data_IF_348217888778
#
_entry.id   IF_348217888778
#
_cell.length_a   1.000
_cell.length_b   1.000
_cell.length_c   1.000
_cell.angle_alpha   90.00
_cell.angle_beta   90.00
_cell.angle_gamma   90.00
#
_symmetry.space_group_name_H-M   'P 1'
#
loop_
_entity.id
_entity.type
_entity.pdbx_description
1 polymer ?
#
# COMPACT_ATOMS: atom_id res chain seq x y z
N UNK A 1 14.70 -78.03 14.83
CA UNK A 1 16.10 -77.90 14.90
C UNK A 1 15.95 -76.27 13.77
N UNK A 2 15.19 -75.34 14.66
CA UNK A 2 16.01 -74.60 15.40
C UNK A 2 17.80 -73.83 14.81
N UNK A 3 17.37 -72.57 14.79
CA UNK A 3 18.53 -71.54 14.80
C UNK A 3 18.31 -70.96 13.45
N UNK A 4 18.17 -69.51 13.09
CA UNK A 4 18.71 -68.14 13.44
C UNK A 4 19.84 -67.85 12.47
N UNK A 5 19.97 -66.76 12.07
CA UNK A 5 19.96 -64.95 11.81
C UNK A 5 20.23 -64.58 10.69
N UNK A 6 19.72 -63.43 10.14
CA UNK A 6 19.95 -62.19 10.82
C UNK A 6 19.61 -60.74 9.60
N UNK A 7 18.69 -59.77 10.24
CA UNK A 7 18.79 -58.53 10.30
C UNK A 7 18.47 -57.77 9.07
N UNK A 8 17.26 -56.83 9.19
CA UNK A 8 16.57 -55.69 8.46
C UNK A 8 17.96 -54.39 8.27
N UNK A 9 18.04 -54.36 7.23
CA UNK A 9 17.96 -52.57 6.90
C UNK A 9 17.20 -51.84 5.94
N UNK A 10 15.82 -51.37 6.83
CA UNK A 10 15.32 -50.17 6.58
C UNK A 10 16.65 -49.26 5.94
N UNK A 11 17.05 -48.15 5.21
CA UNK A 11 17.47 -47.02 4.50
C UNK A 11 16.01 -46.28 4.43
N UNK A 12 15.55 -45.38 5.21
CA UNK A 12 14.99 -43.71 4.88
C UNK A 12 16.16 -43.23 4.33
N UNK A 13 15.96 -42.96 2.89
CA UNK A 13 16.66 -42.31 2.38
C UNK A 13 16.20 -40.52 2.25
N UNK A 14 16.85 -39.96 3.46
CA UNK A 14 16.69 -38.68 3.70
C UNK A 14 17.28 -37.68 2.16
N UNK A 15 16.62 -36.64 2.24
CA UNK A 15 17.77 -34.92 2.15
C UNK A 15 18.94 -35.23 1.25
N UNK A 16 18.47 -35.40 -0.54
CA UNK A 16 19.14 -34.97 -1.27
C UNK A 16 19.41 -33.83 -2.09
N UNK A 17 19.25 -32.52 -0.90
CA UNK A 17 19.18 -31.39 -1.36
C UNK A 17 21.30 -31.34 -2.45
N UNK A 18 21.50 -30.72 -3.40
CA UNK A 18 22.89 -30.92 -4.04
C UNK A 18 23.44 -29.96 -3.57
N UNK A 19 25.08 -30.43 -3.18
CA UNK A 19 26.00 -29.83 -2.60
C UNK A 19 26.21 -28.46 -3.35
N UNK A 20 25.75 -28.72 -4.45
CA UNK A 20 25.94 -26.97 -4.87
C UNK A 20 24.63 -25.77 -4.21
N UNK A 21 23.58 -26.33 -4.03
CA UNK A 21 22.49 -25.64 -3.72
C UNK A 21 22.53 -25.82 -1.92
N UNK A 22 23.63 -26.31 -1.26
CA UNK A 22 23.55 -26.12 -0.17
C UNK A 22 25.30 -24.73 0.36
N UNK A 23 25.76 -25.05 -0.92
CA UNK A 23 26.98 -23.77 -1.09
C UNK A 23 26.20 -22.79 -1.55
N UNK A 24 25.26 -22.55 -2.39
CA UNK A 24 24.32 -21.40 -2.90
C UNK A 24 23.79 -20.90 -1.64
N UNK A 25 22.93 -21.18 -1.01
CA UNK A 25 22.36 -20.94 0.16
C UNK A 25 23.35 -20.42 1.75
N UNK A 26 24.10 -20.95 1.72
CA UNK A 26 25.68 -20.28 2.35
C UNK A 26 25.70 -18.78 1.71
N UNK A 27 26.06 -18.91 1.03
CA UNK A 27 26.67 -17.75 0.19
C UNK A 27 25.83 -16.70 0.29
N UNK A 28 24.59 -16.82 -0.01
CA UNK A 28 23.17 -15.98 0.32
C UNK A 28 22.90 -15.68 2.22
N UNK A 29 23.10 -16.48 2.62
CA UNK A 29 23.25 -16.26 3.98
C UNK A 29 24.41 -15.47 4.43
N UNK A 30 25.46 -15.74 3.95
CA UNK A 30 26.83 -14.53 4.41
C UNK A 30 26.31 -13.00 3.62
N UNK A 31 25.59 -12.81 2.53
CA UNK A 31 25.29 -11.80 1.73
C UNK A 31 24.74 -10.76 2.56
N UNK A 32 23.44 -11.77 3.23
CA UNK A 32 22.59 -10.95 4.17
C UNK A 32 23.02 -10.79 5.30
N UNK A 33 23.95 -11.62 6.13
CA UNK A 33 24.16 -11.42 7.45
C UNK A 33 25.60 -10.10 6.94
N UNK A 34 26.02 -9.90 5.94
CA UNK A 34 26.73 -8.65 5.43
C UNK A 34 25.77 -6.85 5.28
N UNK A 35 24.91 -7.55 5.12
CA UNK A 35 23.80 -6.49 4.41
C UNK A 35 23.34 -6.08 5.68
N UNK A 36 23.05 -6.92 6.61
CA UNK A 36 22.83 -6.62 7.94
C UNK A 36 23.55 -5.73 8.55
N UNK A 37 24.51 -6.35 8.67
CA UNK A 37 25.76 -5.34 9.42
C UNK A 37 26.30 -3.94 9.37
N UNK A 38 26.30 -3.76 7.66
CA UNK A 38 26.36 -2.16 6.68
C UNK A 38 25.13 -1.80 7.37
N UNK A 39 23.86 -2.36 7.19
CA UNK A 39 22.72 -1.42 7.22
C UNK A 39 22.80 -0.83 9.09
N UNK A 40 23.19 -1.65 9.80
CA UNK A 40 23.37 -1.09 11.53
C UNK A 40 24.68 0.32 11.07
N UNK A 41 25.76 -0.31 11.12
CA UNK A 41 26.84 0.68 10.44
C UNK A 41 26.19 1.60 10.12
N UNK A 42 25.45 2.19 9.28
CA UNK A 42 24.62 3.06 8.75
C UNK A 42 23.91 3.91 9.66
N UNK A 43 22.80 3.00 10.07
CA UNK A 43 22.08 3.64 11.34
C UNK A 43 22.84 3.83 12.86
N UNK A 44 23.86 3.49 12.75
CA UNK A 44 25.05 4.25 14.13
C UNK A 44 25.63 5.13 13.35
N UNK A 45 26.48 5.25 12.56
CA UNK A 45 26.89 6.98 11.72
C UNK A 45 25.88 7.76 11.63
N UNK A 46 24.64 7.73 11.82
CA UNK A 46 23.43 8.60 11.57
C UNK A 46 22.87 8.85 12.62
N UNK A 47 23.41 8.23 13.98
CA UNK A 47 22.32 8.60 15.10
C UNK A 47 22.79 10.49 15.32
N UNK A 48 22.05 11.20 14.74
CA UNK A 48 21.55 12.46 15.57
C UNK A 48 21.02 11.66 16.89
N UNK A 49 20.96 12.91 17.60
CA UNK A 49 20.75 12.68 18.91
C UNK A 49 19.48 12.28 19.21
N UNK A 50 18.42 11.50 19.99
CA UNK A 50 17.39 11.65 20.21
C UNK A 50 16.45 12.53 20.25
N UNK A 51 15.99 13.46 19.05
CA UNK A 51 14.99 14.13 18.93
C UNK A 51 13.84 13.44 19.24
N UNK A 52 13.22 13.57 20.30
CA UNK A 52 11.76 13.80 20.59
C UNK A 52 10.83 13.83 19.97
N UNK A 53 10.89 13.32 18.73
CA UNK A 53 9.85 13.54 17.47
C UNK A 53 9.43 12.96 16.68
N UNK A 54 9.73 11.52 17.23
CA UNK A 54 8.81 10.81 15.65
C UNK A 54 7.51 10.69 16.02
N UNK A 55 6.86 11.70 16.92
CA UNK A 55 5.51 12.06 16.69
C UNK A 55 5.53 13.20 16.10
N UNK A 56 6.23 13.97 15.39
CA UNK A 56 6.04 15.04 13.96
C UNK A 56 5.76 14.84 12.47
N UNK A 57 5.52 13.63 12.40
CA UNK A 57 4.80 13.14 10.67
C UNK A 57 4.41 13.46 10.10
N UNK A 58 3.67 14.49 11.16
CA UNK A 58 2.14 15.21 10.57
C UNK A 58 2.91 16.44 10.21
N UNK A 59 2.24 17.19 8.91
CA UNK A 59 2.96 18.41 8.49
C UNK A 59 1.62 19.21 8.25
N UNK A 60 0.59 19.62 9.28
CA UNK A 60 -0.96 19.61 8.89
C UNK A 60 -0.33 21.25 9.15
N UNK A 61 0.30 21.82 9.65
CA UNK A 61 0.53 23.58 9.72
C UNK A 61 1.09 24.01 8.38
N UNK A 62 1.68 22.96 7.50
CA UNK A 62 2.06 22.88 6.21
C UNK A 62 0.41 23.38 5.32
N UNK A 63 0.06 22.59 5.47
CA UNK A 63 -1.50 22.43 4.69
C UNK A 63 -2.37 22.58 5.07
N UNK A 64 -2.97 22.85 6.33
CA UNK A 64 -3.87 23.50 7.23
C UNK A 64 -3.11 24.61 7.94
N UNK A 65 -2.58 25.60 6.97
CA UNK A 65 -2.20 26.95 8.34
C UNK A 65 -3.20 27.62 8.77
N UNK A 66 -2.82 28.14 10.27
CA UNK A 66 -4.16 29.40 11.10
C UNK A 66 -5.63 28.27 11.33
N UNK A 67 -5.51 26.94 11.68
CA UNK A 67 -6.40 26.11 11.98
C UNK A 67 -6.24 26.92 13.91
N UNK A 68 -7.80 26.72 14.06
CA UNK A 68 -8.08 26.78 15.35
C UNK A 68 -7.33 26.17 16.19
N UNK A 69 -6.68 26.35 17.65
CA UNK A 69 -6.02 25.26 18.70
C UNK A 69 -7.09 23.93 18.44
N UNK A 70 -8.06 24.27 19.20
CA UNK A 70 -8.76 23.15 19.17
C UNK A 70 -9.19 21.95 18.01
N UNK A 71 -8.92 22.85 16.94
CA UNK A 71 -8.98 21.73 15.53
C UNK A 71 -7.84 21.22 15.49
N UNK A 72 -6.66 22.07 15.79
CA UNK A 72 -5.80 20.96 16.06
C UNK A 72 -5.24 19.99 16.52
N UNK A 73 -5.70 20.30 18.20
CA UNK A 73 -5.80 19.13 18.64
C UNK A 73 -6.57 17.54 18.11
N UNK A 74 -7.62 18.21 18.21
CA UNK A 74 -8.82 16.98 17.13
C UNK A 74 -7.68 16.62 15.33
N UNK A 75 -6.79 16.84 14.91
CA UNK A 75 -5.92 16.29 13.83
C UNK A 75 -5.18 15.59 14.78
N UNK A 76 -4.63 16.00 15.73
CA UNK A 76 -3.50 15.49 16.54
C UNK A 76 -4.34 14.05 17.07
N UNK A 77 -5.00 14.13 17.72
CA UNK A 77 -5.98 12.93 18.14
C UNK A 77 -6.49 11.75 16.75
N UNK A 78 -6.17 12.45 15.70
CA UNK A 78 -6.71 11.36 14.46
C UNK A 78 -5.67 9.88 14.41
N UNK A 79 -6.15 8.97 13.92
CA UNK A 79 -5.13 7.64 13.72
C UNK A 79 -4.18 7.95 12.81
N UNK A 80 -2.79 7.18 13.18
CA UNK A 80 -1.82 7.68 11.97
C UNK A 80 -2.12 7.63 10.92
N UNK A 81 -3.15 6.90 9.89
CA UNK A 81 -3.17 6.37 9.03
C UNK A 81 -4.28 7.32 8.51
N UNK A 82 -4.95 8.26 9.22
CA UNK A 82 -5.86 9.34 8.94
C UNK A 82 -5.02 10.40 8.96
N UNK A 83 -3.79 10.74 9.77
CA UNK A 83 -3.15 11.39 10.02
C UNK A 83 -2.04 11.51 8.78
N UNK A 84 -1.57 10.51 8.41
CA UNK A 84 -1.24 10.63 7.38
C UNK A 84 -1.78 10.95 5.75
N UNK A 85 -2.96 10.39 5.63
CA UNK A 85 -3.89 10.87 4.72
C UNK A 85 -3.95 12.33 4.26
N UNK A 86 -4.00 12.98 5.46
CA UNK A 86 -3.87 14.68 5.33
C UNK A 86 -2.72 15.37 5.21
N UNK A 87 -1.86 14.85 5.30
CA UNK A 87 -0.53 15.63 4.82
C UNK A 87 -0.20 15.77 3.65
N UNK A 88 -1.07 16.62 2.86
CA UNK A 88 -1.13 17.18 1.15
C UNK A 88 -1.93 17.82 1.17
N UNK A 89 -2.46 19.37 0.67
CA UNK A 89 -3.02 19.43 0.01
C UNK A 89 -4.46 19.43 -0.57
N UNK A 90 -4.39 18.35 -1.47
CA UNK A 90 -5.48 17.46 -1.62
C UNK A 90 -5.14 16.03 -1.74
N UNK A 91 -5.94 14.96 -1.99
CA UNK A 91 -5.69 13.40 -1.81
C UNK A 91 -4.68 13.10 -2.83
N UNK A 92 -4.98 13.92 -4.35
CA UNK A 92 -4.62 13.16 -5.18
C UNK A 92 -2.95 13.74 -5.38
N UNK A 93 -2.51 14.46 -4.12
CA UNK A 93 -1.18 15.41 -4.21
C UNK A 93 -0.54 14.15 -2.80
N UNK A 94 -1.25 13.60 -2.31
CA UNK A 94 -1.24 12.55 -1.06
C UNK A 94 0.16 11.66 -1.68
N UNK A 95 1.43 11.26 -1.20
CA UNK A 95 2.19 10.57 -1.12
C UNK A 95 1.75 9.01 -1.19
N UNK A 96 1.21 8.63 0.11
CA UNK A 96 0.15 7.57 0.50
C UNK A 96 -0.29 7.16 -0.74
N UNK A 97 -1.46 8.07 -1.17
CA UNK A 97 -2.08 7.91 -2.00
C UNK A 97 -1.87 7.37 -3.43
N UNK A 98 -0.97 8.01 -3.49
CA UNK A 98 -0.55 7.95 -4.97
C UNK A 98 0.56 6.46 -5.13
N UNK A 99 1.48 6.44 -3.94
CA UNK A 99 1.97 4.74 -4.14
C UNK A 99 0.55 3.97 -4.35
N UNK A 100 -0.31 3.57 -3.53
CA UNK A 100 -1.54 2.91 -3.76
C UNK A 100 -1.96 2.83 -5.42
N UNK A 101 -2.58 4.55 -5.55
CA UNK A 101 -3.05 4.37 -7.20
C UNK A 101 -1.97 4.00 -8.13
N UNK A 102 -0.41 4.28 -7.95
CA UNK A 102 0.75 3.62 -8.74
C UNK A 102 0.93 2.36 -8.83
N UNK A 103 0.59 1.31 -7.64
CA UNK A 103 0.33 -0.08 -7.52
C UNK A 103 -1.40 -0.28 -8.59
N UNK A 104 -2.25 0.04 -8.24
CA UNK A 104 -3.31 -0.40 -9.07
C UNK A 104 -3.20 0.03 -10.59
N UNK A 105 -2.78 1.31 -11.05
CA UNK A 105 -2.14 1.07 -12.37
C UNK A 105 -1.17 0.39 -13.02
N UNK A 106 -0.31 -0.24 -12.19
CA UNK A 106 0.72 -1.00 -12.66
C UNK A 106 0.15 -2.54 -12.85
N UNK A 107 -0.54 -2.89 -11.72
CA UNK A 107 -1.56 -3.74 -11.80
C UNK A 107 -2.52 -3.85 -13.05
N UNK A 108 -3.48 -3.28 -13.48
CA UNK A 108 -4.12 -3.17 -14.33
C UNK A 108 -3.00 -3.60 -15.73
N UNK A 109 -2.75 -2.32 -16.15
CA UNK A 109 -1.14 -2.43 -16.63
C UNK A 109 -0.67 -4.15 -17.11
N UNK A 110 -0.18 -4.90 -16.27
CA UNK A 110 0.41 -5.81 -16.28
C UNK A 110 -0.87 -7.03 -16.37
N UNK A 111 -1.82 -6.87 -16.09
CA UNK A 111 -3.07 -7.76 -16.07
C UNK A 111 -3.75 -7.64 -17.55
N UNK A 112 -4.10 -6.47 -17.92
CA UNK A 112 -4.27 -6.32 -18.97
C UNK A 112 -3.51 -7.12 -20.09
N UNK A 113 -2.22 -6.97 -19.83
CA UNK A 113 -0.66 -7.44 -20.71
C UNK A 113 -0.87 -9.38 -20.59
N UNK A 114 -0.99 -10.10 -19.79
CA UNK A 114 -1.26 -11.05 -19.63
C UNK A 114 -2.72 -11.54 -20.01
N UNK A 115 -3.73 -11.17 -20.17
CA UNK A 115 -4.57 -11.25 -20.80
C UNK A 115 -4.31 -11.32 -22.48
N UNK A 116 -3.89 -10.28 -22.67
CA UNK A 116 -3.43 -10.12 -24.13
C UNK A 116 -2.44 -11.24 -24.28
N UNK A 117 -1.91 -11.96 -23.82
CA UNK A 117 -0.81 -13.07 -24.02
C UNK A 117 -1.96 -14.29 -24.26
N UNK A 118 -1.94 -13.95 -23.37
CA UNK A 118 -3.27 -15.23 -23.23
C UNK A 118 -4.28 -16.03 -23.94
N UNK A 119 -5.15 -14.87 -24.22
CA UNK A 119 -5.79 -14.91 -25.41
C UNK A 119 -5.94 -13.93 -26.25
N UNK A 120 -5.74 -14.88 -27.68
CA UNK A 120 -6.21 -14.36 -28.97
C UNK A 120 -7.54 -14.04 -28.89
N UNK A 121 -8.53 -13.00 -28.85
CA UNK A 121 -10.07 -13.28 -28.50
C UNK A 121 -10.30 -13.33 -30.39
N UNK A 122 -11.27 -14.08 -30.80
CA UNK A 122 -11.63 -13.99 -32.15
C UNK A 122 -12.42 -13.08 -32.68
N UNK A 123 -12.60 -11.89 -31.16
CA UNK A 123 -13.10 -10.42 -31.56
C UNK A 123 -12.26 -9.05 -32.31
N UNK A 124 -10.28 -9.70 -32.16
CA UNK A 124 -9.77 -8.51 -32.35
C UNK A 124 -9.67 -7.58 -32.87
N UNK A 125 -10.65 -7.29 -34.12
CA UNK A 125 -11.08 -6.64 -34.75
C UNK A 125 -11.81 -5.72 -34.25
N UNK A 126 -12.73 -6.12 -33.46
CA UNK A 126 -14.36 -5.12 -32.59
C UNK A 126 -13.52 -4.84 -31.30
N UNK A 127 -12.67 -3.83 -31.15
CA UNK A 127 -12.18 -2.63 -30.03
C UNK A 127 -12.71 -2.55 -28.76
N UNK A 128 -14.46 -2.71 -29.01
CA UNK A 128 -15.12 -2.47 -27.85
C UNK A 128 -15.18 -3.70 -26.90
N UNK A 129 -16.03 -4.57 -27.94
CA UNK A 129 -15.98 -5.47 -27.63
C UNK A 129 -15.02 -6.41 -26.48
N UNK A 130 -13.78 -6.36 -27.45
CA UNK A 130 -12.31 -6.77 -26.62
C UNK A 130 -12.37 -6.16 -25.81
N UNK A 131 -12.18 -4.77 -25.27
CA UNK A 131 -11.86 -3.82 -24.00
C UNK A 131 -13.15 -4.75 -23.16
N UNK A 132 -14.44 -4.72 -23.06
CA UNK A 132 -15.24 -5.12 -22.48
C UNK A 132 -15.39 -6.74 -21.70
N UNK A 133 -14.42 -7.44 -22.51
CA UNK A 133 -13.85 -9.06 -22.25
C UNK A 133 -12.73 -8.68 -20.98
N UNK A 134 -11.90 -7.58 -21.39
CA UNK A 134 -10.46 -7.90 -20.34
C UNK A 134 -10.95 -6.94 -18.94
N UNK A 135 -12.02 -5.85 -19.15
CA UNK A 135 -12.56 -4.93 -18.26
C UNK A 135 -12.87 -6.06 -17.13
N UNK A 136 -14.28 -7.18 -17.44
CA UNK A 136 -15.13 -8.15 -17.08
C UNK A 136 -14.04 -8.96 -16.48
N UNK A 137 -12.91 -9.36 -17.09
CA UNK A 137 -11.29 -10.47 -15.75
C UNK A 137 -11.05 -9.49 -14.96
N UNK A 138 -10.76 -8.34 -15.01
CA UNK A 138 -10.30 -7.16 -14.46
C UNK A 138 -11.07 -7.29 -13.22
N UNK A 139 -12.48 -6.96 -13.54
CA UNK A 139 -13.53 -6.92 -12.67
C UNK A 139 -13.82 -8.06 -11.71
N UNK A 140 -13.65 -9.10 -11.92
CA UNK A 140 -13.59 -10.36 -11.43
C UNK A 140 -12.37 -10.76 -10.27
N UNK A 141 -11.60 -9.72 -10.67
CA UNK A 141 -9.87 -10.01 -9.71
C UNK A 141 -10.29 -9.34 -8.15
N UNK A 142 -9.90 -10.47 -7.31
CA UNK A 142 -10.08 -10.08 -5.98
C UNK A 142 -8.85 -9.14 -5.30
N UNK A 143 -7.87 -8.94 -5.77
CA UNK A 143 -6.31 -7.77 -5.65
C UNK A 143 -7.14 -6.42 -5.90
N UNK A 144 -7.52 -6.60 -7.23
CA UNK A 144 -7.99 -5.27 -8.12
C UNK A 144 -8.93 -4.61 -7.50
N UNK A 145 -9.65 -5.54 -6.94
CA UNK A 145 -11.43 -4.85 -5.98
C UNK A 145 -10.75 -4.26 -4.85
N UNK A 146 -9.89 -5.18 -4.20
CA UNK A 146 -8.70 -4.53 -2.80
C UNK A 146 -8.37 -2.65 -2.81
N UNK A 147 -7.70 -2.95 -3.98
CA UNK A 147 -7.02 -1.92 -4.08
C UNK A 147 -7.58 -0.53 -4.64
N UNK A 148 -8.67 -0.77 -5.16
CA UNK A 148 -9.83 0.06 -5.50
C UNK A 148 -10.49 0.42 -4.26
N UNK A 149 -10.97 -0.39 -3.58
CA UNK A 149 -11.45 -0.07 -2.24
C UNK A 149 -10.64 0.55 -1.50
N UNK A 150 -10.02 0.43 -1.34
CA UNK A 150 -8.75 1.05 -0.28
C UNK A 150 -8.44 2.46 -0.84
N UNK A 151 -8.15 3.07 -2.31
CA UNK A 151 -7.93 4.03 -2.69
C UNK A 151 -9.65 4.93 -2.31
N UNK A 152 -10.88 4.23 -2.21
CA UNK A 152 -12.18 5.06 -2.36
C UNK A 152 -12.20 5.36 -0.43
N UNK A 153 -11.60 4.40 -0.17
CA UNK A 153 -11.70 4.49 1.68
C UNK A 153 -11.00 5.42 2.41
N UNK A 154 -9.79 5.75 0.97
CA UNK A 154 -8.45 6.76 1.67
C UNK A 154 -9.15 8.36 1.47
N UNK A 155 -10.41 7.99 0.13
CA UNK A 155 -10.61 9.40 -0.29
C UNK A 155 -12.06 9.77 0.77
N UNK A 156 -12.53 8.96 0.85
CA UNK A 156 -13.35 9.13 1.99
C UNK A 156 -13.18 9.28 3.41
N UNK A 157 -12.21 8.89 3.64
CA UNK A 157 -11.63 9.09 5.34
C UNK A 157 -11.46 11.14 5.17
N UNK A 158 -10.67 10.74 4.23
CA UNK A 158 -10.06 12.68 3.72
C UNK A 158 -10.99 13.41 4.06
N UNK A 159 -12.24 13.30 2.92
CA UNK A 159 -13.58 14.20 3.15
C UNK A 159 -14.09 14.22 4.46
N UNK A 160 -14.23 13.04 5.24
CA UNK A 160 -14.81 13.26 6.56
C UNK A 160 -14.00 14.34 7.32
N UNK A 161 -12.62 14.16 7.28
CA UNK A 161 -11.80 15.04 8.17
C UNK A 161 -12.05 16.16 7.70
N UNK A 162 -11.42 16.48 6.64
CA UNK A 162 -12.20 17.86 5.87
C UNK A 162 -13.30 18.41 6.29
N UNK A 163 -14.60 17.62 6.21
CA UNK A 163 -15.89 17.85 6.56
C UNK A 163 -15.60 18.63 8.22
N UNK A 164 -15.04 17.61 9.19
CA UNK A 164 -15.01 18.13 10.22
C UNK A 164 -14.31 19.41 10.83
N UNK A 165 -13.25 19.60 10.15
CA UNK A 165 -12.06 20.61 9.52
C UNK A 165 -13.03 21.84 9.52
N UNK A 166 -13.67 21.97 8.65
CA UNK A 166 -14.67 23.09 7.92
C UNK A 166 -15.92 23.19 9.23
N UNK A 167 -16.28 22.73 10.36
CA UNK A 167 -17.48 22.56 10.99
C UNK A 167 -16.57 23.65 12.27
N UNK A 168 -15.64 22.80 12.33
CA UNK A 168 -14.71 23.34 13.88
C UNK A 168 -14.76 24.61 13.20
N UNK A 169 -14.05 25.26 12.07
CA UNK A 169 -13.52 26.61 11.74
C UNK A 169 -14.57 27.33 11.44
N UNK A 170 -15.53 27.19 10.68
CA UNK A 170 -16.99 27.77 10.08
C UNK A 170 -18.00 28.04 11.36
N UNK A 171 -17.53 27.23 12.71
CA UNK A 171 -18.41 27.44 13.75
C UNK A 171 -18.54 29.48 14.18
N UNK A 172 -17.96 30.00 13.27
CA UNK A 172 -18.11 31.86 13.34
C UNK A 172 -18.66 32.38 12.38
N UNK A 173 -19.44 31.95 11.20
CA UNK A 173 -20.13 32.05 10.14
C UNK A 173 -21.47 31.57 9.83
N UNK A 174 -22.07 32.46 9.47
CA UNK A 174 -23.94 32.13 9.44
C UNK A 174 -24.09 31.19 8.57
N UNK A 175 -25.30 30.37 8.45
CA UNK A 175 -25.46 29.39 7.35
C UNK A 175 -25.93 29.33 6.17
N UNK A 176 -26.18 30.88 5.81
CA UNK A 176 -27.20 31.54 5.48
C UNK A 176 -26.07 31.64 3.69
N UNK A 177 -24.38 31.13 3.66
CA UNK A 177 -23.62 31.66 2.75
C UNK A 177 -23.24 30.30 1.71
N UNK A 178 -23.70 29.18 2.24
CA UNK A 178 -22.85 27.91 1.94
C UNK A 178 -23.33 27.31 0.92
N UNK A 179 -24.01 27.87 -0.32
CA UNK A 179 -23.95 27.18 -1.55
C UNK A 179 -23.81 28.43 -2.48
N UNK A 180 -22.72 28.05 -3.81
CA UNK A 180 -23.56 28.92 -4.74
C UNK A 180 -24.73 28.29 -4.97
N UNK A 181 -25.52 29.18 -5.64
CA UNK A 181 -26.59 28.62 -6.86
C UNK A 181 -26.89 27.72 -7.58
N UNK A 182 -27.06 26.73 -7.39
CA UNK A 182 -27.02 25.49 -8.81
C UNK A 182 -27.61 26.31 -9.92
N UNK A 183 -27.08 26.05 -10.83
CA UNK A 183 -27.39 26.39 -12.30
C UNK A 183 -28.60 25.73 -12.43
N UNK A 184 -29.73 26.55 -12.94
CA UNK A 184 -30.51 25.69 -13.62
C UNK A 184 -30.19 25.36 -14.82
N UNK A 185 -31.16 24.27 -15.85
CA UNK A 185 -30.85 23.78 -16.69
C UNK A 185 -31.67 25.02 -17.82
#
# INVERSE_FOLDING_TARGET
MSNDQHIQTLHIGGDSASLTEKIELKEVQEKLAELATRLDDLSVKHSSPPTSSMDRITCFDKYYPNLKPSTKEMLEDLSFDDRMIMCSSTIERNEFYQNTSQVLRLYESVTAREIFQRQRPDNMLDIDRYIATIQKEIDRDRHYKKLQSELLRMRLRRHRIEYMIHRMEASLLNPANRYPPIPKP
#
